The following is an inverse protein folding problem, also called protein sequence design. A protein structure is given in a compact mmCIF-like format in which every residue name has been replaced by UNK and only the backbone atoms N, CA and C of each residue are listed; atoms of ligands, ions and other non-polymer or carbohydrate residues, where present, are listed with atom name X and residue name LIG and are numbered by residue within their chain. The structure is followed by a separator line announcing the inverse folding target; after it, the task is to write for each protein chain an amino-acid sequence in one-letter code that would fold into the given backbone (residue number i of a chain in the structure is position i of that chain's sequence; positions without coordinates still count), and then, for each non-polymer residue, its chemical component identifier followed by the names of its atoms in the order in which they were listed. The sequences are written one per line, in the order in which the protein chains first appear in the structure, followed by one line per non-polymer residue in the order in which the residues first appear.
data_IF_264145432204
#
_entry.id   IF_264145432204
#
_cell.length_a   1.000
_cell.length_b   1.000
_cell.length_c   1.000
_cell.angle_alpha   90.00
_cell.angle_beta   90.00
_cell.angle_gamma   90.00
#
_symmetry.space_group_name_H-M   'P 1'
#
loop_
_entity.id
_entity.type
_entity.pdbx_description
1 polymer ?
#
# COMPACT_ATOMS: atom_id res chain seq x y z
N UNK A 1 24.30 48.22 -6.53
CA UNK A 1 24.95 47.11 -6.29
C UNK A 1 23.99 45.85 -6.02
N UNK A 2 23.87 44.99 -7.42
CA UNK A 2 22.93 43.64 -7.88
C UNK A 2 24.41 42.46 -7.81
N UNK A 3 23.68 41.59 -6.58
CA UNK A 3 24.93 40.57 -6.82
C UNK A 3 24.54 39.97 -8.01
N UNK A 4 25.93 39.51 -8.81
CA UNK A 4 25.40 38.38 -9.68
C UNK A 4 25.57 37.02 -9.18
N UNK A 5 24.94 36.42 -9.15
CA UNK A 5 25.03 34.73 -8.78
C UNK A 5 25.33 34.02 -9.78
N UNK A 6 27.00 33.50 -9.57
CA UNK A 6 27.62 32.71 -10.55
C UNK A 6 27.04 30.93 -10.49
N UNK A 7 26.81 30.83 -11.82
CA UNK A 7 26.72 29.46 -12.49
C UNK A 7 27.86 28.36 -12.16
N UNK A 8 27.86 27.98 -11.63
CA UNK A 8 28.91 27.02 -10.77
C UNK A 8 27.84 25.62 -10.25
N UNK A 9 27.06 24.71 -10.60
CA UNK A 9 26.40 24.47 -9.61
C UNK A 9 26.04 22.93 -10.81
N UNK A 10 26.26 22.78 -11.59
CA UNK A 10 25.76 21.69 -12.84
C UNK A 10 26.88 20.74 -13.06
N UNK A 11 27.89 21.16 -12.77
CA UNK A 11 29.68 20.30 -13.16
C UNK A 11 29.54 19.14 -12.11
N UNK A 12 28.94 19.06 -10.59
CA UNK A 12 29.34 18.32 -9.85
C UNK A 12 28.22 17.15 -9.99
N UNK A 13 27.41 16.94 -10.59
CA UNK A 13 26.58 15.73 -10.42
C UNK A 13 27.32 14.65 -11.37
N UNK A 14 28.26 14.79 -12.58
CA UNK A 14 28.65 13.82 -13.04
C UNK A 14 29.77 13.36 -12.03
N UNK A 15 30.65 14.01 -11.67
CA UNK A 15 31.89 13.36 -10.90
C UNK A 15 31.29 12.67 -9.62
N UNK A 16 30.02 13.30 -9.10
CA UNK A 16 29.63 12.32 -8.16
C UNK A 16 28.95 10.90 -8.44
N UNK A 17 28.46 10.59 -9.67
CA UNK A 17 27.91 9.37 -10.37
C UNK A 17 29.01 8.86 -10.89
N UNK A 18 30.35 8.77 -11.30
CA UNK A 18 31.82 8.46 -11.12
C UNK A 18 32.28 7.45 -10.30
N UNK A 19 32.29 8.49 -9.42
CA UNK A 19 32.97 7.81 -8.10
C UNK A 19 32.14 6.74 -6.96
N UNK A 20 30.97 6.54 -8.13
CA UNK A 20 30.06 5.83 -7.08
C UNK A 20 29.82 4.58 -7.71
N UNK A 21 30.39 4.46 -9.20
CA UNK A 21 30.32 2.68 -9.58
C UNK A 21 31.65 2.23 -9.13
N UNK A 22 33.04 2.94 -8.49
CA UNK A 22 34.41 2.19 -8.23
C UNK A 22 34.25 1.23 -6.94
N UNK A 23 32.43 1.43 -6.31
CA UNK A 23 32.91 1.17 -4.84
C UNK A 23 31.79 -0.27 -4.56
N UNK A 24 31.77 -0.79 -6.17
CA UNK A 24 30.56 -1.98 -5.66
C UNK A 24 31.40 -3.87 -6.30
N UNK A 25 31.53 -4.02 -5.28
CA UNK A 25 32.66 -5.09 -5.29
C UNK A 25 32.16 -6.17 -3.82
N UNK A 26 30.63 -6.08 -3.71
CA UNK A 26 30.29 -6.43 -2.53
C UNK A 26 29.10 -7.64 -3.38
N UNK A 27 29.62 -9.14 -3.64
CA UNK A 27 28.25 -10.11 -4.38
C UNK A 27 26.78 -10.26 -3.85
N UNK A 28 27.35 -10.00 -2.84
CA UNK A 28 25.70 -10.10 -2.05
C UNK A 28 24.58 -9.12 -1.59
N UNK A 29 25.22 -8.23 -2.29
CA UNK A 29 23.97 -6.56 -2.68
C UNK A 29 23.78 -6.89 -3.68
N UNK A 30 24.20 -6.93 -5.33
CA UNK A 30 23.72 -7.40 -6.66
C UNK A 30 22.93 -8.17 -6.63
N UNK A 31 22.84 -9.18 -5.69
CA UNK A 31 21.25 -10.12 -6.44
C UNK A 31 19.89 -9.09 -5.94
N UNK A 32 19.78 -8.88 -4.17
CA UNK A 32 19.19 -7.93 -3.94
C UNK A 32 18.61 -6.47 -4.51
N UNK A 33 19.43 -6.01 -5.64
CA UNK A 33 19.68 -5.15 -6.34
C UNK A 33 18.92 -5.14 -7.49
N UNK A 34 18.66 -6.62 -8.26
CA UNK A 34 18.34 -6.60 -9.03
C UNK A 34 16.88 -5.67 -9.84
N UNK A 35 16.40 -5.71 -9.07
CA UNK A 35 15.16 -4.73 -9.10
C UNK A 35 15.45 -3.63 -8.76
N UNK A 36 16.20 -3.21 -7.40
CA UNK A 36 16.04 -1.69 -6.55
C UNK A 36 16.87 -0.95 -7.41
N UNK A 37 18.09 -1.19 -7.86
CA UNK A 37 19.35 -1.31 -8.68
C UNK A 37 19.47 -0.57 -9.75
N UNK A 38 18.88 -1.29 -10.86
CA UNK A 38 18.79 -1.55 -12.31
C UNK A 38 17.36 -0.68 -12.66
N UNK A 39 16.12 -0.50 -11.71
CA UNK A 39 15.22 0.11 -12.22
C UNK A 39 14.20 1.24 -11.70
N UNK A 40 14.73 1.40 -10.27
CA UNK A 40 14.75 2.76 -9.71
C UNK A 40 15.70 3.69 -9.20
N UNK A 41 16.48 4.53 -9.94
CA UNK A 41 17.77 5.18 -9.61
C UNK A 41 17.52 5.54 -8.12
N UNK A 42 16.17 6.11 -7.66
CA UNK A 42 16.43 6.61 -6.61
C UNK A 42 16.49 6.05 -5.57
N UNK A 43 15.80 4.60 -5.29
CA UNK A 43 15.70 3.82 -4.28
C UNK A 43 17.39 3.13 -4.07
N UNK A 44 17.87 3.08 -4.98
CA UNK A 44 19.69 2.59 -4.85
C UNK A 44 20.02 3.75 -4.10
N UNK A 45 19.90 5.32 -4.41
CA UNK A 45 20.61 6.19 -3.79
C UNK A 45 20.54 6.58 -2.42
N UNK A 46 19.16 6.04 -1.49
CA UNK A 46 18.69 6.18 -0.83
C UNK A 46 19.35 4.61 0.37
N UNK A 47 19.58 3.57 -0.83
CA UNK A 47 20.08 2.46 0.19
C UNK A 47 21.94 3.16 0.83
N UNK A 48 22.59 3.51 0.06
CA UNK A 48 23.62 4.20 -0.02
C UNK A 48 24.26 5.45 0.90
N UNK A 49 23.60 6.20 1.77
CA UNK A 49 23.29 7.59 2.12
C UNK A 49 23.92 7.25 3.86
N UNK A 50 23.94 6.60 4.43
CA UNK A 50 23.61 6.23 6.47
C UNK A 50 24.51 5.58 6.81
N UNK A 51 25.39 6.29 7.88
CA UNK A 51 25.58 6.05 9.33
C UNK A 51 24.93 5.62 10.76
N UNK A 52 22.92 6.26 10.90
CA UNK A 52 22.87 6.11 11.65
C UNK A 52 21.83 5.22 12.06
N UNK A 53 21.46 5.46 13.49
CA UNK A 53 20.93 3.75 14.07
C UNK A 53 19.38 4.34 13.23
N UNK A 54 18.42 5.25 13.51
CA UNK A 54 17.69 5.25 12.39
C UNK A 54 17.58 4.59 11.15
N UNK A 55 18.70 4.84 10.02
CA UNK A 55 18.82 4.44 8.88
C UNK A 55 19.07 3.34 9.37
N UNK A 56 19.00 2.70 10.34
CA UNK A 56 19.38 0.76 9.77
C UNK A 56 17.90 0.32 10.25
N UNK A 57 17.24 0.99 10.36
CA UNK A 57 15.73 0.73 10.52
C UNK A 57 14.94 0.58 9.35
N UNK A 58 15.24 2.05 8.92
CA UNK A 58 14.87 2.09 7.64
C UNK A 58 15.48 1.11 6.63
N UNK A 59 16.73 1.13 6.74
CA UNK A 59 17.51 0.12 5.84
C UNK A 59 16.58 -0.95 5.97
N UNK A 60 16.44 -1.78 7.14
CA UNK A 60 16.07 -3.10 6.81
C UNK A 60 14.44 -3.14 7.11
N UNK A 61 13.81 -1.86 6.71
CA UNK A 61 12.21 -2.06 5.95
C UNK A 61 12.68 -2.04 4.14
N UNK A 62 13.21 -1.51 3.60
CA UNK A 62 13.72 -1.18 2.46
C UNK A 62 14.10 -2.62 1.93
N UNK A 63 15.29 -3.21 2.65
CA UNK A 63 15.59 -5.01 2.49
C UNK A 63 14.14 -5.62 2.28
N UNK A 64 13.54 -5.43 3.36
CA UNK A 64 12.12 -6.50 3.41
C UNK A 64 11.27 -5.83 2.02
N UNK A 65 11.13 -4.10 1.78
CA UNK A 65 10.04 -4.03 0.33
C UNK A 65 10.86 -4.43 -0.33
N UNK A 66 12.19 -5.08 -0.83
CA UNK A 66 12.72 -5.57 -2.04
C UNK A 66 12.43 -6.55 -2.18
N UNK A 67 12.62 -7.20 -0.81
CA UNK A 67 12.52 -8.56 -0.67
C UNK A 67 11.16 -9.03 -1.55
N UNK A 68 9.74 -8.56 -1.00
CA UNK A 68 8.60 -8.78 -1.04
C UNK A 68 8.33 -8.35 -2.30
N UNK A 69 9.03 -7.62 -3.29
CA UNK A 69 9.02 -7.04 -4.78
C UNK A 69 9.20 -8.16 -5.51
N UNK A 70 10.76 -8.93 -5.13
CA UNK A 70 11.23 -9.79 -5.79
C UNK A 70 10.59 -11.26 -6.13
N UNK A 71 9.50 -11.46 -4.70
CA UNK A 71 8.73 -13.08 -4.48
C UNK A 71 7.58 -12.67 -5.37
N UNK A 72 7.02 -11.69 -5.55
CA UNK A 72 6.26 -11.09 -6.81
C UNK A 72 6.83 -11.22 -8.50
N UNK A 73 7.55 -11.06 -8.47
CA UNK A 73 7.85 -10.59 -10.22
C UNK A 73 8.06 -10.87 -11.46
N UNK A 74 7.22 -12.57 -11.43
CA UNK A 74 7.57 -13.46 -12.62
C UNK A 74 8.16 -12.90 -13.71
N UNK A 75 6.82 -11.83 -14.14
CA UNK A 75 5.83 -11.87 -15.30
C UNK A 75 6.12 -10.30 -15.78
N UNK A 76 7.02 -9.25 -14.80
CA UNK A 76 6.81 -7.52 -15.25
C UNK A 76 8.23 -7.10 -16.22
N UNK A 77 7.18 -6.07 -16.54
CA UNK A 77 8.12 -5.18 -17.68
C UNK A 77 7.47 -4.17 -17.23
N UNK A 78 8.65 -3.11 -16.66
CA UNK A 78 9.07 -1.89 -16.49
C UNK A 78 9.67 -1.12 -17.54
N UNK A 79 9.31 -0.89 -18.68
CA UNK A 79 10.17 -0.30 -19.56
C UNK A 79 9.40 0.98 -19.72
N UNK A 80 7.93 0.80 -19.89
CA UNK A 80 7.45 2.09 -19.85
C UNK A 80 7.54 3.26 -18.37
N UNK A 81 7.56 2.62 -17.50
CA UNK A 81 8.00 3.20 -16.26
C UNK A 81 9.32 3.93 -15.93
N UNK A 82 10.03 3.22 -16.53
CA UNK A 82 12.14 3.78 -16.99
C UNK A 82 11.37 4.55 -17.76
N UNK A 83 11.10 4.36 -18.67
CA UNK A 83 11.31 6.07 -19.48
C UNK A 83 10.88 6.83 -19.14
N UNK A 84 9.84 7.20 -17.99
CA UNK A 84 8.95 8.21 -17.60
C UNK A 84 9.79 8.92 -16.38
N UNK A 85 10.17 8.06 -15.48
CA UNK A 85 11.23 8.68 -14.82
C UNK A 85 12.64 8.84 -14.98
N UNK A 86 13.07 8.36 -16.47
CA UNK A 86 14.54 8.85 -16.92
C UNK A 86 14.24 10.67 -17.71
N UNK A 87 12.97 10.67 -18.38
CA UNK A 87 12.74 11.66 -18.86
C UNK A 87 12.07 13.17 -18.38
N UNK A 88 11.55 12.38 -16.80
CA UNK A 88 11.02 13.55 -15.87
C UNK A 88 11.46 13.24 -14.85
N UNK A 89 12.52 14.31 -14.63
CA UNK A 89 13.07 14.49 -13.28
C UNK A 89 11.54 14.77 -12.30
N UNK A 90 11.10 15.33 -11.88
CA UNK A 90 9.88 15.86 -11.12
C UNK A 90 9.58 14.65 -10.68
N UNK A 91 8.78 13.87 -11.97
CA UNK A 91 7.87 12.51 -11.62
C UNK A 91 8.83 11.90 -10.68
N UNK A 92 10.48 11.19 -11.11
CA UNK A 92 11.23 10.86 -10.76
C UNK A 92 11.51 11.39 -8.59
N UNK A 93 11.62 12.46 -8.63
CA UNK A 93 11.99 13.20 -7.32
C UNK A 93 10.43 13.07 -6.60
N UNK A 94 8.87 12.76 -7.11
CA UNK A 94 8.32 12.57 -6.16
C UNK A 94 7.67 11.33 -6.02
N UNK A 95 8.08 10.60 -7.31
CA UNK A 95 7.51 8.75 -6.60
C UNK A 95 8.63 8.40 -5.51
N UNK A 96 9.96 8.80 -5.90
CA UNK A 96 10.88 8.42 -4.90
C UNK A 96 10.76 8.65 -3.84
N UNK A 97 10.35 10.11 -3.05
CA UNK A 97 10.37 10.74 -2.19
C UNK A 97 9.11 9.92 -1.13
N UNK A 98 7.67 10.03 -1.98
CA UNK A 98 6.54 9.22 -1.79
C UNK A 98 7.03 7.42 -1.37
N UNK A 99 7.88 6.98 -1.80
CA UNK A 99 8.16 5.55 -1.67
C UNK A 99 9.12 5.67 -0.07
N UNK A 100 9.44 6.43 -0.31
CA UNK A 100 10.99 6.60 1.01
C UNK A 100 9.60 6.72 2.15
N UNK A 101 8.75 7.75 2.09
CA UNK A 101 8.52 8.28 3.02
C UNK A 101 7.29 7.17 3.71
N UNK A 102 6.41 6.13 2.66
CA UNK A 102 5.84 5.19 3.30
C UNK A 102 6.41 3.65 3.62
N UNK A 103 7.61 3.40 3.08
CA UNK A 103 8.52 2.67 3.58
C UNK A 103 8.68 2.93 4.88
N UNK A 104 9.46 4.46 5.12
CA UNK A 104 9.65 4.82 6.72
C UNK A 104 8.77 4.61 7.88
N UNK A 105 7.51 4.82 7.06
CA UNK A 105 6.26 5.26 8.02
C UNK A 105 5.68 3.89 8.03
N UNK A 106 5.91 2.70 7.59
CA UNK A 106 5.15 1.28 7.81
C UNK A 106 5.68 0.93 8.58
N UNK A 107 5.16 0.48 10.14
CA UNK A 107 5.55 -0.50 10.83
C UNK A 107 5.39 -1.90 10.90
N UNK A 108 4.44 -1.88 10.15
CA UNK A 108 4.03 -3.52 10.15
C UNK A 108 4.44 -4.01 8.80
N UNK A 109 4.76 -5.87 8.76
CA UNK A 109 5.53 -6.58 7.62
C UNK A 109 4.55 -6.29 6.73
N UNK A 110 3.08 -7.09 7.26
CA UNK A 110 1.60 -6.88 6.35
C UNK A 110 1.40 -5.51 5.82
N UNK A 111 1.94 -4.53 5.63
CA UNK A 111 1.75 -3.35 5.04
C UNK A 111 2.83 -3.26 4.32
N UNK A 112 4.51 -3.32 5.11
CA UNK A 112 5.20 -3.30 3.55
C UNK A 112 5.16 -4.39 2.47
N UNK A 113 4.55 -5.55 2.43
CA UNK A 113 4.36 -6.54 1.45
C UNK A 113 3.01 -5.84 1.16
N UNK A 114 1.73 -5.61 1.42
CA UNK A 114 1.40 -4.50 0.08
C UNK A 114 1.69 -3.44 -0.44
N UNK A 115 2.10 -2.97 0.16
CA UNK A 115 3.01 -1.86 -0.13
C UNK A 115 3.97 -2.20 -1.67
N UNK A 116 5.03 -3.50 -1.54
CA UNK A 116 6.13 -3.90 -2.62
C UNK A 116 4.98 -4.18 -3.42
N UNK A 117 3.89 -4.84 -3.15
CA UNK A 117 2.88 -5.62 -4.60
C UNK A 117 2.36 -4.64 -5.25
N UNK A 118 1.85 -3.75 -4.92
CA UNK A 118 0.88 -2.53 -5.30
C UNK A 118 1.81 -1.37 -5.90
N UNK A 119 3.40 -1.15 -5.61
CA UNK A 119 4.61 -0.56 -5.95
C UNK A 119 4.43 -1.19 -7.38
N UNK A 120 4.96 -2.40 -7.62
CA UNK A 120 4.89 -3.19 -8.59
C UNK A 120 3.95 -3.33 -10.08
N UNK A 121 2.40 -3.18 -9.48
CA UNK A 121 1.61 -3.23 -9.96
C UNK A 121 1.82 -1.68 -10.94
N UNK A 122 1.92 -0.59 -10.09
CA UNK A 122 2.07 0.85 -10.42
C UNK A 122 3.35 0.78 -10.98
N UNK A 123 4.28 0.05 -10.87
CA UNK A 123 5.56 0.64 -11.86
C UNK A 123 5.42 -0.97 -13.32
N UNK A 124 4.52 -1.38 -13.41
CA UNK A 124 3.92 -1.91 -14.78
C UNK A 124 2.89 -1.21 -15.25
N UNK A 125 2.40 -0.50 -15.00
CA UNK A 125 1.36 0.41 -15.26
C UNK A 125 0.08 -0.16 -14.87
N UNK A 126 -0.21 -1.46 -14.32
CA UNK A 126 -1.50 -2.01 -14.05
C UNK A 126 -2.66 -0.93 -13.16
N UNK A 127 -1.88 -0.61 -12.77
CA UNK A 127 -2.58 0.90 -11.86
C UNK A 127 -1.49 2.32 -11.75
N UNK A 128 -2.58 2.96 -11.66
CA UNK A 128 -1.61 4.43 -11.80
C UNK A 128 -1.33 5.26 -10.47
N UNK A 129 -0.80 6.13 -10.81
CA UNK A 129 -0.17 6.97 -9.45
C UNK A 129 -0.79 6.91 -8.55
N UNK A 130 -2.30 7.90 -8.97
CA UNK A 130 -3.16 8.32 -7.76
C UNK A 130 -4.00 7.24 -7.15
N UNK A 131 -4.04 5.86 -7.84
CA UNK A 131 -4.89 4.57 -7.11
C UNK A 131 -3.78 4.03 -6.09
N UNK A 132 -2.16 4.04 -6.47
CA UNK A 132 -1.37 3.78 -5.45
C UNK A 132 -1.04 4.33 -4.56
N UNK A 133 -1.20 5.74 -4.36
CA UNK A 133 -1.65 6.81 -3.67
C UNK A 133 -2.63 6.27 -2.63
N UNK A 134 -3.99 6.48 -3.33
CA UNK A 134 -5.29 6.42 -2.36
C UNK A 134 -5.15 5.02 -1.28
N UNK A 135 -4.15 4.11 -2.20
CA UNK A 135 -4.48 2.49 -1.12
C UNK A 135 -3.22 2.67 -0.37
N UNK A 136 -1.91 3.18 -0.74
CA UNK A 136 -0.96 3.41 0.76
C UNK A 136 -1.34 4.41 1.66
N UNK A 137 -2.98 5.13 1.33
CA UNK A 137 -2.85 6.41 2.47
C UNK A 137 -4.24 5.44 3.44
N UNK A 138 -4.85 4.56 2.73
CA UNK A 138 -5.63 3.69 3.12
C UNK A 138 -4.79 2.63 3.95
N UNK A 139 -3.62 1.67 3.79
CA UNK A 139 -2.88 1.18 4.61
C UNK A 139 -2.23 1.92 5.85
N UNK A 140 -2.37 3.31 6.08
CA UNK A 140 -1.69 3.84 6.71
C UNK A 140 -2.72 3.39 8.18
N UNK A 141 -3.59 3.97 7.43
CA UNK A 141 -4.84 3.73 8.76
C UNK A 141 -5.04 2.45 9.48
N UNK A 142 -5.28 1.26 8.39
CA UNK A 142 -5.78 0.38 8.46
C UNK A 142 -4.89 -0.40 9.33
N UNK A 143 -5.69 -1.30 10.49
CA UNK A 143 -5.22 -2.24 11.45
C UNK A 143 -5.56 -3.63 11.21
N UNK A 144 -4.45 -4.45 11.94
CA UNK A 144 -4.89 -6.19 11.66
C UNK A 144 -5.81 -6.68 11.83
N UNK A 145 -7.02 -6.03 12.38
CA UNK A 145 -8.67 -6.24 12.35
C UNK A 145 -9.12 -5.89 11.28
N UNK A 146 -8.98 -5.04 10.61
CA UNK A 146 -9.60 -4.54 9.03
C UNK A 146 -9.10 -5.49 8.15
N UNK A 147 -7.73 -5.44 7.92
CA UNK A 147 -7.03 -6.97 7.32
C UNK A 147 -7.76 -8.08 7.13
N UNK A 148 -8.28 -8.48 8.46
CA UNK A 148 -8.90 -10.03 8.83
C UNK A 148 -10.32 -10.07 8.40
N UNK A 149 -11.29 -9.19 8.59
CA UNK A 149 -11.92 -8.90 7.84
C UNK A 149 -12.10 -8.89 5.53
N UNK A 150 -11.27 -7.94 5.65
CA UNK A 150 -11.29 -8.27 4.10
C UNK A 150 -10.66 -9.49 3.50
N UNK A 151 -9.40 -9.77 4.37
CA UNK A 151 -8.88 -11.41 4.01
C UNK A 151 -10.76 -12.34 4.28
N UNK A 152 -11.45 -12.10 4.99
CA UNK A 152 -12.66 -13.17 4.95
C UNK A 152 -14.00 -12.72 3.97
N UNK A 153 -14.19 -11.40 3.38
CA UNK A 153 -14.88 -10.75 2.65
C UNK A 153 -14.11 -11.55 0.68
N UNK A 154 -13.38 -11.73 1.18
CA UNK A 154 -12.52 -12.03 -0.29
C UNK A 154 -12.68 -13.59 -0.44
N UNK A 155 -12.93 -14.30 0.78
CA UNK A 155 -13.07 -15.62 0.76
C UNK A 155 -14.05 -15.90 0.88
N UNK A 156 -15.29 -15.62 1.11
CA UNK A 156 -16.89 -15.68 0.89
C UNK A 156 -17.36 -15.45 -0.36
N UNK A 157 -16.81 -14.41 -1.10
CA UNK A 157 -16.91 -14.49 -2.63
C UNK A 157 -19.54 -13.91 -2.83
N UNK A 158 -19.16 -13.74 -1.42
CA UNK A 158 -20.69 -12.74 -1.27
C UNK A 158 -20.57 -11.42 -2.10
N UNK A 159 -21.06 -10.48 -3.30
CA UNK A 159 -20.92 -9.56 -3.25
C UNK A 159 -21.44 -8.17 -2.08
N UNK A 160 -22.31 -8.83 -1.73
CA UNK A 160 -23.25 -7.94 -0.37
C UNK A 160 -23.61 -8.49 0.72
N UNK A 161 -23.08 -7.79 2.46
CA UNK A 161 -22.95 -8.69 3.31
C UNK A 161 -23.68 -7.81 4.33
N UNK A 162 -24.52 -7.76 5.64
CA UNK A 162 -24.51 -6.97 6.86
C UNK A 162 -23.78 -7.25 7.68
N UNK A 163 -23.07 -6.65 8.71
CA UNK A 163 -22.21 -6.76 10.06
C UNK A 163 -22.45 -7.48 10.78
N UNK A 164 -23.83 -7.87 10.99
CA UNK A 164 -24.68 -8.79 12.20
C UNK A 164 -24.52 -10.25 11.61
N UNK A 165 -24.02 -10.66 10.27
CA UNK A 165 -24.29 -12.23 9.64
C UNK A 165 -22.05 -12.19 9.72
N UNK A 166 -21.79 -11.34 9.73
CA UNK A 166 -20.39 -11.91 9.24
C UNK A 166 -19.38 -12.72 11.13
N UNK A 167 -18.50 -13.72 10.58
CA UNK A 167 -18.17 -14.22 11.73
C UNK A 167 -16.74 -14.12 11.23
N UNK A 168 -15.80 -13.51 12.24
CA UNK A 168 -14.54 -13.44 12.15
C UNK A 168 -13.92 -14.11 12.92
N UNK A 169 -12.69 -14.65 13.02
CA UNK A 169 -12.49 -15.42 14.16
C UNK A 169 -11.06 -14.81 14.80
N UNK A 170 -11.76 -14.51 15.85
CA UNK A 170 -10.89 -14.12 16.94
C UNK A 170 -11.18 -12.68 17.27
N UNK A 171 -12.43 -12.32 16.52
CA UNK A 171 -13.26 -11.02 16.36
C UNK A 171 -14.34 -10.80 16.95
N UNK A 172 -14.74 -9.93 18.03
CA UNK A 172 -16.27 -9.60 18.12
C UNK A 172 -16.72 -8.97 17.29
N UNK A 173 -18.46 -8.75 17.45
CA UNK A 173 -19.38 -8.29 16.96
C UNK A 173 -18.70 -6.84 16.91
N UNK A 174 -18.63 -5.92 18.16
CA UNK A 174 -18.42 -4.80 18.06
C UNK A 174 -16.67 -4.31 17.43
N UNK A 175 -15.50 -5.24 17.21
CA UNK A 175 -14.83 -5.23 16.32
C UNK A 175 -15.21 -5.29 14.86
N UNK A 176 -15.88 -6.03 14.58
CA UNK A 176 -16.34 -6.02 13.03
C UNK A 176 -17.02 -5.28 13.14
N UNK A 177 -17.80 -4.25 13.93
CA UNK A 177 -18.78 -3.15 13.40
C UNK A 177 -17.95 -2.09 13.38
N UNK A 178 -16.88 -2.06 14.08
CA UNK A 178 -15.85 -0.59 14.09
C UNK A 178 -15.05 -0.96 13.00
N UNK A 179 -14.75 -1.63 12.29
CA UNK A 179 -13.86 -1.96 11.41
C UNK A 179 -14.57 -1.62 10.12
N UNK A 180 -16.04 -2.22 10.35
CA UNK A 180 -16.77 -2.07 8.88
C UNK A 180 -17.24 -0.48 8.85
N UNK A 181 -17.70 0.45 9.69
CA UNK A 181 -17.48 1.23 9.83
C UNK A 181 -16.44 2.76 9.29
N UNK A 182 -14.88 1.84 9.50
CA UNK A 182 -13.75 2.63 9.42
C UNK A 182 -13.15 2.01 7.98
N UNK A 183 -13.87 0.83 7.64
CA UNK A 183 -13.62 -0.04 6.02
C UNK A 183 -14.20 1.09 4.92
N UNK A 184 -15.64 1.71 5.50
CA UNK A 184 -16.67 2.57 4.17
C UNK A 184 -15.85 3.65 4.79
N UNK A 185 -15.62 4.38 5.72
CA UNK A 185 -14.80 5.80 5.91
C UNK A 185 -13.64 5.93 5.11
N UNK A 186 -12.85 4.42 4.62
CA UNK A 186 -11.60 4.50 3.45
C UNK A 186 -12.36 4.08 2.07
N UNK A 187 -13.61 4.26 2.04
CA UNK A 187 -14.16 4.03 0.49
C UNK A 187 -13.16 2.70 0.01
N UNK A 188 -13.60 1.48 0.91
CA UNK A 188 -12.76 0.44 1.35
C UNK A 188 -13.75 -0.76 0.74
N UNK A 189 -15.14 -0.52 1.58
CA UNK A 189 -16.22 -1.20 1.06
C UNK A 189 -17.06 0.50 0.91
N UNK A 190 -18.18 -0.18 0.17
CA UNK A 190 -19.92 0.89 0.19
C UNK A 190 -20.62 0.95 0.59
N UNK A 191 -21.81 1.45 1.08
CA UNK A 191 -23.23 1.13 1.41
C UNK A 191 -24.23 0.87 0.26
N UNK A 192 -24.74 -0.22 0.66
CA UNK A 192 -25.58 -0.72 -0.31
C UNK A 192 -27.62 0.25 0.02
N UNK A 193 -27.67 1.09 -0.82
CA UNK A 193 -29.04 1.62 -1.29
C UNK A 193 -30.04 1.05 -0.36
N UNK A 194 -30.12 -0.79 -0.78
CA UNK A 194 -31.44 -1.59 -0.08
C UNK A 194 -30.95 -2.13 1.43
N UNK A 195 -32.59 -1.51 1.56
CA UNK A 195 -32.94 -1.87 2.96
C UNK A 195 -33.28 -2.75 3.03
N UNK A 196 -32.48 -3.69 4.09
CA UNK A 196 -33.25 -5.27 4.43
C UNK A 196 -33.90 -5.17 5.68
N UNK A 197 -35.23 -5.68 5.86
CA UNK A 197 -35.61 -5.89 7.00
C UNK A 197 -35.57 -6.92 7.31
N UNK A 198 -34.97 -7.52 8.69
CA UNK A 198 -34.88 -8.93 9.68
C UNK A 198 -35.83 -9.07 10.35
N UNK A 199 -36.83 -9.82 9.72
CA UNK A 199 -37.79 -10.28 10.76
C UNK A 199 -37.65 -10.89 11.78
N UNK A 200 -37.71 -10.29 13.20
CA UNK A 200 -37.24 -10.96 14.40
C UNK A 200 -38.65 -12.02 14.70
N UNK A 201 -38.20 -13.27 15.04
CA UNK A 201 -39.09 -14.12 14.97
C UNK A 201 -39.88 -13.82 16.54
N UNK A 202 -40.85 -13.24 16.46
CA UNK A 202 -41.80 -13.14 17.49
C UNK A 202 -41.79 -13.98 18.12
N UNK A 203 -41.49 -14.32 19.56
CA UNK A 203 -42.61 -15.19 20.77
C UNK A 203 -43.44 -14.56 20.82
N UNK A 204 -44.48 -15.53 20.97
CA UNK A 204 -45.84 -14.79 20.98
C UNK A 204 -46.30 -14.70 22.02
N UNK A 205 -45.23 -14.68 23.60
CA UNK A 205 -45.51 -14.48 24.27
C UNK A 205 -44.92 -12.77 24.78
N UNK A 206 -44.79 -11.96 24.41
CA UNK A 206 -44.46 -10.47 24.24
C UNK A 206 -45.07 -9.98 23.34
N UNK A 207 -46.32 -9.49 23.52
CA UNK A 207 -47.14 -8.10 22.52
C UNK A 207 -46.29 -6.62 22.94
N UNK A 208 -45.17 -6.74 22.65
CA UNK A 208 -44.36 -5.22 21.83
C UNK A 208 -43.68 -5.00 20.64
N UNK A 209 -44.42 -4.16 20.19
CA UNK A 209 -44.06 -3.54 18.57
C UNK A 209 -42.94 -4.11 17.94
N UNK A 210 -42.90 -4.98 17.47
CA UNK A 210 -41.64 -5.40 16.61
C UNK A 210 -40.82 -3.88 15.75
N UNK A 211 -39.88 -3.39 16.51
CA UNK A 211 -38.99 -3.20 15.87
C UNK A 211 -38.30 -3.91 14.83
N UNK A 212 -38.46 -3.63 13.99
CA UNK A 212 -37.98 -3.90 12.80
C UNK A 212 -36.13 -3.21 12.60
N UNK A 213 -35.67 -3.71 12.94
CA UNK A 213 -33.87 -3.12 12.92
C UNK A 213 -33.15 -3.15 11.66
N UNK A 214 -33.70 -1.88 10.87
CA UNK A 214 -33.01 -1.78 9.90
C UNK A 214 -31.03 -1.38 10.04
N UNK A 215 -30.76 -2.88 8.92
CA UNK A 215 -29.56 -3.12 8.70
C UNK A 215 -29.39 -2.87 7.36
N UNK A 216 -28.15 -1.72 7.58
CA UNK A 216 -26.94 -1.43 5.99
C UNK A 216 -26.13 -2.85 5.86
N UNK A 217 -26.89 -2.91 4.37
CA UNK A 217 -25.84 -3.52 3.57
C UNK A 217 -24.57 -3.42 3.14
N UNK A 218 -23.63 -4.07 3.10
CA UNK A 218 -22.52 -2.96 2.29
C UNK A 218 -21.51 -4.30 1.01
N UNK A 219 -21.18 -3.55 0.27
CA UNK A 219 -20.50 -4.70 -0.22
C UNK A 219 -18.90 -3.89 -1.14
N UNK A 220 -18.12 -4.47 -1.50
CA UNK A 220 -16.82 -4.17 -1.51
C UNK A 220 -16.45 -3.15 -2.76
N UNK A 221 -15.60 -2.20 -2.45
CA UNK A 221 -15.35 -1.08 -3.67
C UNK A 221 -14.23 -1.56 -4.81
N UNK A 222 -13.99 -0.79 -5.55
CA UNK A 222 -12.53 -1.04 -6.49
C UNK A 222 -11.88 -1.11 -5.54
N UNK A 223 -11.50 0.19 -4.87
CA UNK A 223 -10.39 -0.09 -3.96
C UNK A 223 -9.96 -1.09 -3.04
N UNK A 224 -10.95 -1.45 -2.30
CA UNK A 224 -11.50 -2.54 -1.34
C UNK A 224 -10.59 -3.83 -2.21
N UNK A 225 -11.29 -3.99 -3.78
CA UNK A 225 -10.91 -4.97 -4.19
C UNK A 225 -9.14 -4.73 -4.59
N UNK A 226 -9.10 -4.11 -4.82
CA UNK A 226 -7.49 -3.53 -5.12
C UNK A 226 -6.38 -3.88 -4.04
N UNK A 227 -7.43 -3.64 -2.55
CA UNK A 227 -6.05 -4.17 -1.33
C UNK A 227 -6.66 -5.38 -1.62
N UNK A 228 -7.74 -6.32 -1.60
CA UNK A 228 -7.88 -7.91 -1.35
C UNK A 228 -6.29 -8.10 -2.67
N UNK A 229 -6.68 -7.66 -3.72
CA UNK A 229 -5.33 -8.36 -4.78
C UNK A 229 -4.05 -8.52 -4.02
N UNK A 230 -3.73 -7.69 -3.09
CA UNK A 230 -2.28 -7.70 -2.80
C UNK A 230 -2.64 -8.51 -1.34
N UNK A 231 -3.46 -9.24 -0.40
CA UNK A 231 -3.44 -9.73 0.60
C UNK A 231 -3.00 -11.21 0.55
N UNK A 232 -3.23 -11.51 -0.38
CA UNK A 232 -2.42 -13.02 -0.93
C UNK A 232 -0.94 -13.06 -1.07
#
# INVERSE_FOLDING_TARGET
MSPKFSSNTLDNCEDALSLLDEFIEDDTISDVLSFAGDEIPGLRLLYKSYNSISDRFFRRKLEKFIKYANEGSSDYSFEKFKEDIRDNKKYREEVTEYLSFKIDKFDTDFKLKILSKSSLDFFNGNIDFNSFVDLSECLDLISRKDILIMEYLSKRGDFKFTPTVLYVKGLTLYDINSSIRKLHMLSLIEEDDDIFYEEVSSDPSYSTHSDSKLTKSYYISELGNLLIKYLD
#
